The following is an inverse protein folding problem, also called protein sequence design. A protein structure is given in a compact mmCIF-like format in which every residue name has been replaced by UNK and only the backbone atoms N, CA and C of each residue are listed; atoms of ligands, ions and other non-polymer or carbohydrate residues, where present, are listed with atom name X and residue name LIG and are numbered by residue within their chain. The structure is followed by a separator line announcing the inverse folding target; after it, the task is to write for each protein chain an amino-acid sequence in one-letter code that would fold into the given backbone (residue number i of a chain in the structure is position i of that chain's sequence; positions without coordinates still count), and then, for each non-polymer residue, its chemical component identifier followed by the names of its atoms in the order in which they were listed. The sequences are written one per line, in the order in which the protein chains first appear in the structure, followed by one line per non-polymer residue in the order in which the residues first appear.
data_IF_621001257248
#
_entry.id   IF_621001257248
#
_cell.length_a   1.000
_cell.length_b   1.000
_cell.length_c   1.000
_cell.angle_alpha   90.00
_cell.angle_beta   90.00
_cell.angle_gamma   90.00
#
_symmetry.space_group_name_H-M   'P 1'
#
loop_
_entity.id
_entity.type
_entity.pdbx_description
1 polymer ?
#
# COMPACT_ATOMS: atom_id res chain seq x y z
N UNK A 1 11.11 -7.72 3.49
CA UNK A 1 9.58 -7.60 3.84
C UNK A 1 9.92 -6.29 2.42
N UNK A 2 8.66 -6.21 1.94
CA UNK A 2 7.85 -5.51 1.28
C UNK A 2 7.40 -3.82 1.94
N UNK A 3 8.01 -3.08 1.48
CA UNK A 3 7.81 -1.57 2.02
C UNK A 3 7.32 -0.87 0.99
N UNK A 4 6.40 0.07 1.30
CA UNK A 4 5.94 1.49 0.69
C UNK A 4 6.41 2.71 0.66
N UNK A 5 6.50 3.59 0.05
CA UNK A 5 7.30 5.22 0.48
C UNK A 5 6.34 5.30 1.65
N UNK A 6 5.17 5.47 1.07
CA UNK A 6 4.01 6.21 2.26
C UNK A 6 3.91 5.27 3.42
N UNK A 7 4.28 4.03 3.71
CA UNK A 7 3.83 2.82 4.47
C UNK A 7 2.39 2.56 4.49
N UNK A 8 2.07 2.50 3.54
CA UNK A 8 0.45 2.26 2.90
C UNK A 8 0.34 1.01 1.76
N UNK A 9 -0.28 -0.29 2.12
CA UNK A 9 -0.03 -0.98 0.81
C UNK A 9 -0.85 -0.92 0.06
N UNK A 10 -0.66 -2.03 -0.94
CA UNK A 10 -1.49 -1.55 -2.09
C UNK A 10 -2.53 -2.92 -2.37
N UNK A 11 -3.95 -2.68 -2.67
CA UNK A 11 -4.23 -3.21 -3.65
C UNK A 11 -5.52 -2.80 -4.61
N UNK A 12 -4.79 -3.59 -5.72
CA UNK A 12 -5.48 -2.70 -6.93
C UNK A 12 -5.34 -3.44 -7.95
N UNK A 13 -5.92 -3.64 -9.23
CA UNK A 13 -5.54 -4.09 -10.32
C UNK A 13 -4.19 -3.26 -11.04
N UNK A 14 -3.20 -4.38 -11.81
CA UNK A 14 -1.88 -3.81 -12.22
C UNK A 14 -3.16 -3.66 -13.60
N UNK A 15 -1.59 -3.01 -14.76
CA UNK A 15 -1.90 -2.40 -15.96
C UNK A 15 -1.82 -4.05 -17.10
N UNK A 16 -1.50 -4.89 -16.52
CA UNK A 16 -2.02 -6.26 -17.30
C UNK A 16 -3.26 -7.00 -16.65
N UNK A 17 -3.78 -7.01 -17.93
CA UNK A 17 -4.97 -8.09 -17.76
C UNK A 17 -4.79 -9.21 -17.04
N UNK A 18 -5.99 -9.12 -16.15
CA UNK A 18 -6.17 -9.89 -14.95
C UNK A 18 -5.21 -10.39 -14.16
N UNK A 19 -4.28 -9.75 -13.99
CA UNK A 19 -3.23 -9.19 -12.82
C UNK A 19 -3.77 -8.44 -11.50
N UNK A 20 -3.72 -8.90 -10.19
CA UNK A 20 -4.30 -8.39 -9.62
C UNK A 20 -2.85 -8.32 -8.27
N UNK A 21 -2.27 -6.69 -7.72
CA UNK A 21 -1.60 -6.56 -7.01
C UNK A 21 -2.08 -6.55 -5.36
N UNK A 22 -1.77 -7.37 -4.34
CA UNK A 22 -1.88 -6.94 -3.20
C UNK A 22 -0.20 -7.45 -2.00
N UNK A 23 -0.05 -6.30 -1.81
CA UNK A 23 1.64 -6.10 -1.87
C UNK A 23 1.89 -4.53 -0.78
N UNK A 24 3.09 -4.20 -0.61
CA UNK A 24 3.09 -3.46 0.26
C UNK A 24 2.73 -3.39 2.34
N UNK A 25 2.13 -4.20 2.38
CA UNK A 25 1.71 -4.42 3.96
C UNK A 25 2.45 -3.58 4.83
N UNK A 26 3.91 -3.70 4.80
CA UNK A 26 4.87 -3.58 5.60
C UNK A 26 4.81 -3.89 6.91
N UNK A 27 4.75 -3.13 8.10
CA UNK A 27 4.61 -3.87 9.56
C UNK A 27 3.32 -4.48 9.98
N UNK A 28 2.38 -4.01 8.57
CA UNK A 28 0.69 -4.04 9.31
C UNK A 28 -0.22 -5.09 8.57
N UNK A 29 0.34 -6.23 7.61
CA UNK A 29 -0.04 -7.10 7.03
C UNK A 29 -0.58 -7.89 8.09
N UNK A 30 -0.22 -8.61 8.90
CA UNK A 30 -0.93 -9.17 10.18
C UNK A 30 -2.08 -9.02 10.53
N UNK A 31 -2.54 -7.65 10.85
CA UNK A 31 -3.76 -7.04 11.92
C UNK A 31 -4.40 -6.90 10.41
N UNK A 32 -4.40 -7.16 9.26
CA UNK A 32 -4.77 -6.31 8.16
C UNK A 32 -5.22 -7.65 7.15
N UNK A 33 -4.86 -9.09 7.65
CA UNK A 33 -5.03 -9.65 6.84
C UNK A 33 -6.21 -10.43 6.57
N UNK A 34 -7.74 -10.08 7.76
CA UNK A 34 -8.81 -10.53 6.95
C UNK A 34 -9.49 -9.06 6.20
N UNK A 35 -9.83 -8.23 6.09
CA UNK A 35 -9.28 -7.06 5.06
C UNK A 35 -8.69 -7.30 4.06
N UNK A 36 -7.53 -7.46 3.84
CA UNK A 36 -6.87 -7.34 2.27
C UNK A 36 -7.50 -8.48 1.40
N UNK A 37 -7.88 -9.38 2.13
CA UNK A 37 -8.01 -10.72 1.89
C UNK A 37 -9.69 -10.55 1.03
N UNK A 38 -10.71 -10.11 2.12
CA UNK A 38 -12.18 -9.17 1.42
C UNK A 38 -12.42 -8.53 0.17
N UNK A 39 -11.51 -7.53 0.19
CA UNK A 39 -11.53 -6.60 -0.77
C UNK A 39 -10.74 -7.20 -2.15
N UNK A 40 -9.82 -7.68 -1.71
CA UNK A 40 -8.62 -8.62 -3.01
C UNK A 40 -10.17 -9.45 -3.40
N UNK A 41 -10.60 -9.87 -3.11
CA UNK A 41 -11.61 -11.43 -3.19
C UNK A 41 -12.79 -10.34 -3.90
N UNK A 42 -12.91 -9.09 -3.72
CA UNK A 42 -14.26 -8.36 -4.26
C UNK A 42 -13.86 -7.76 -5.32
N UNK A 43 -12.28 -7.33 -5.33
CA UNK A 43 -11.58 -6.55 -6.61
C UNK A 43 -11.64 -7.29 -7.84
N UNK A 44 -11.70 -8.56 -7.73
CA UNK A 44 -11.32 -9.63 -8.92
C UNK A 44 -12.51 -9.78 -9.75
N UNK A 45 -13.96 -10.14 -9.28
CA UNK A 45 -14.99 -9.85 -10.00
C UNK A 45 -15.72 -8.46 -10.49
N UNK A 46 -15.60 -7.41 -9.66
CA UNK A 46 -15.83 -6.39 -9.83
C UNK A 46 -14.79 -5.36 -10.98
N UNK A 47 -13.62 -5.90 -11.24
CA UNK A 47 -12.66 -5.24 -11.85
C UNK A 47 -11.86 -4.14 -11.33
N UNK A 48 -12.58 -3.80 -10.47
CA UNK A 48 -11.99 -2.17 -9.83
C UNK A 48 -12.69 -2.58 -8.58
N UNK A 49 -11.53 -1.42 -7.90
CA UNK A 49 -11.08 -1.81 -6.18
C UNK A 49 -12.73 -0.74 -5.80
N UNK A 50 -13.15 -1.27 -4.42
CA UNK A 50 -14.01 -0.93 -3.69
C UNK A 50 -13.31 0.40 -3.37
N UNK A 51 -14.64 1.48 -3.13
CA UNK A 51 -14.22 2.83 -2.50
C UNK A 51 -13.54 2.90 -1.21
N UNK A 52 -13.58 2.28 -0.53
CA UNK A 52 -12.55 2.07 0.83
C UNK A 52 -11.14 1.98 0.40
N UNK A 53 -10.67 0.97 -0.50
CA UNK A 53 -9.58 0.88 -1.07
C UNK A 53 -9.14 1.26 -2.49
N UNK A 54 -9.92 1.95 -2.98
CA UNK A 54 -9.66 3.23 -4.21
C UNK A 54 -8.10 4.03 -3.96
N UNK A 55 -7.62 4.22 -2.85
CA UNK A 55 -6.81 5.29 -2.78
C UNK A 55 -5.28 4.09 -2.46
N UNK A 56 -5.41 2.64 -2.48
CA UNK A 56 -4.71 1.59 -2.21
C UNK A 56 -4.05 1.50 -4.22
N UNK A 57 -3.82 2.33 -4.80
CA UNK A 57 -3.91 1.96 -6.40
C UNK A 57 -1.86 2.21 -6.38
N UNK A 58 -1.41 2.02 -7.63
CA UNK A 58 -0.52 2.40 -8.19
C UNK A 58 -0.31 3.53 -8.28
N UNK A 59 -1.29 4.34 -9.14
CA UNK A 59 -1.69 5.22 -9.63
C UNK A 59 -1.64 6.71 -8.79
N UNK A 60 -1.71 5.97 -7.40
CA UNK A 60 -1.87 6.91 -5.95
C UNK A 60 -0.10 7.82 -6.16
N UNK A 61 0.65 7.01 -6.69
CA UNK A 61 2.50 7.73 -6.54
C UNK A 61 2.26 8.40 -7.76
N UNK A 62 1.70 8.22 -8.81
CA UNK A 62 1.57 8.75 -10.10
C UNK A 62 1.05 10.07 -9.75
N UNK A 63 0.08 10.20 -9.68
CA UNK A 63 -0.95 11.34 -8.78
C UNK A 63 0.20 12.16 -7.71
N UNK A 64 1.12 11.45 -7.00
CA UNK A 64 1.43 12.23 -5.61
C UNK A 64 0.56 12.09 -4.52
N UNK A 65 -0.45 10.99 -4.46
CA UNK A 65 -1.35 11.36 -3.27
C UNK A 65 -1.11 10.23 -2.60
N UNK A 66 -0.38 10.90 -1.12
CA UNK A 66 0.52 9.54 -0.08
C UNK A 66 -0.38 9.66 0.67
N UNK A 67 -0.84 8.10 1.08
CA UNK A 67 -1.44 8.09 2.69
C UNK A 67 -1.10 8.34 4.09
N UNK A 68 -0.15 8.36 3.87
CA UNK A 68 0.79 8.76 5.09
C UNK A 68 0.39 8.17 6.22
N UNK A 69 0.55 6.74 6.06
CA UNK A 69 0.51 5.75 7.30
C UNK A 69 1.79 6.17 7.97
N UNK A 70 1.14 7.14 9.20
CA UNK A 70 2.39 7.76 10.10
C UNK A 70 1.85 6.44 11.20
N UNK A 71 2.18 5.38 10.59
CA UNK A 71 3.26 4.36 11.96
C UNK A 71 4.64 4.54 11.61
N UNK A 72 5.40 4.55 12.63
CA UNK A 72 6.57 4.51 12.85
C UNK A 72 7.59 3.52 12.06
N UNK A 73 7.53 3.66 10.27
CA UNK A 73 8.19 2.79 9.42
C UNK A 73 9.54 4.03 9.13
N UNK A 74 10.25 2.95 8.53
CA UNK A 74 11.94 4.13 8.50
C UNK A 74 12.17 4.85 7.52
N UNK A 75 11.45 6.22 8.07
CA UNK A 75 11.95 7.50 7.55
C UNK A 75 13.34 7.84 7.34
N UNK A 76 14.02 7.54 5.90
CA UNK A 76 15.05 7.36 5.05
C UNK A 76 15.50 8.87 6.06
N UNK A 77 14.97 10.06 5.83
CA UNK A 77 15.17 11.29 6.26
C UNK A 77 15.78 11.53 7.15
N UNK A 78 14.93 10.85 8.36
CA UNK A 78 15.13 10.49 9.73
C UNK A 78 16.78 10.12 10.13
N UNK A 79 17.01 8.54 9.56
CA UNK A 79 18.20 8.14 9.59
C UNK A 79 19.51 8.03 9.11
N UNK A 80 19.67 9.63 8.59
CA UNK A 80 20.67 10.25 7.81
C UNK A 80 21.40 11.40 8.63
N UNK A 81 20.97 11.84 10.05
CA UNK A 81 21.29 12.64 10.46
C UNK A 81 22.03 12.92 12.27
N UNK A 82 21.96 11.26 12.31
CA UNK A 82 22.31 10.97 13.48
C UNK A 82 23.92 10.60 13.29
N UNK A 83 24.81 11.08 12.68
CA UNK A 83 26.50 11.22 13.05
C UNK A 83 27.04 12.41 13.13
N UNK A 84 26.47 13.69 13.34
CA UNK A 84 26.83 14.68 13.79
C UNK A 84 26.37 15.42 15.00
N UNK A 85 26.75 14.96 15.78
CA UNK A 85 26.53 15.95 17.61
C UNK A 85 27.77 14.86 18.32
#
# INVERSE_FOLDING_TARGET
MDMTMDGSAFICKTPLDNLYLNAGWNYGGFKASPASGWYFADLVPNDGPDPVVELHSLTRFEQGINLDERGAGPDPKRQGLKTKQ
#
